data_IF_697231216635
#
_entry.id   IF_697231216635
#
_cell.length_a   1.000
_cell.length_b   1.000
_cell.length_c   1.000
_cell.angle_alpha   90.00
_cell.angle_beta   90.00
_cell.angle_gamma   90.00
#
_symmetry.space_group_name_H-M   'P 1'
#
loop_
_entity.id
_entity.type
_entity.pdbx_description
1 polymer ?
#
# COMPACT_ATOMS: atom_id res chain seq x y z
N UNK A 1 -18.50 -12.29 3.76
CA UNK A 1 -18.04 -12.41 2.92
C UNK A 1 -16.58 -11.78 3.23
N UNK A 2 -15.55 -12.42 3.44
CA UNK A 2 -14.72 -12.10 4.08
C UNK A 2 -13.39 -10.99 2.75
N UNK A 3 -13.53 -10.03 2.84
CA UNK A 3 -13.49 -9.23 1.75
C UNK A 3 -11.51 -9.77 1.81
N UNK A 4 -11.16 -10.12 1.09
CA UNK A 4 -9.53 -10.18 0.90
C UNK A 4 -9.49 -9.08 0.06
N UNK A 5 -8.76 -7.92 0.46
CA UNK A 5 -7.92 -7.14 -0.74
C UNK A 5 -7.32 -7.60 -1.58
N UNK A 6 -7.23 -7.63 -2.88
CA UNK A 6 -6.39 -8.24 -3.80
C UNK A 6 -5.22 -7.45 -3.36
N UNK A 7 -3.99 -8.15 -3.68
CA UNK A 7 -2.54 -7.33 -3.18
C UNK A 7 -2.52 -5.78 -4.19
N UNK A 8 -2.94 -5.93 -5.42
CA UNK A 8 -2.95 -4.35 -5.86
C UNK A 8 -4.03 -3.81 -5.50
N UNK A 9 -5.15 -4.13 -5.17
CA UNK A 9 -5.88 -2.67 -4.55
C UNK A 9 -5.53 -2.68 -3.44
N UNK A 10 -4.97 -2.99 -2.85
CA UNK A 10 -3.88 -2.78 -1.27
C UNK A 10 -2.89 -1.48 -1.57
N UNK A 11 -2.09 -1.98 -2.71
CA UNK A 11 -1.03 -0.63 -3.49
C UNK A 11 -1.97 0.36 -3.89
N UNK A 12 -3.17 0.58 -4.41
CA UNK A 12 -3.68 1.52 -5.20
C UNK A 12 -4.11 2.33 -3.86
N UNK A 13 -4.84 1.68 -3.00
CA UNK A 13 -5.47 2.28 -1.62
C UNK A 13 -4.03 3.04 -0.90
N UNK A 14 -3.59 2.10 -0.64
CA UNK A 14 -2.06 2.71 0.10
C UNK A 14 -1.31 4.04 -0.83
N UNK A 15 -1.10 3.91 -2.21
CA UNK A 15 -0.48 4.85 -3.32
C UNK A 15 -1.52 6.04 -3.15
N UNK A 16 -3.08 6.24 -3.51
CA UNK A 16 -3.72 6.90 -3.48
C UNK A 16 -3.82 7.92 -1.52
N UNK A 17 -3.98 6.91 -0.69
CA UNK A 17 -3.93 7.66 0.43
C UNK A 17 -2.46 8.57 0.95
N UNK A 18 -1.18 8.06 0.38
CA UNK A 18 0.15 8.63 0.69
C UNK A 18 0.22 10.28 0.76
N UNK A 19 1.11 10.40 1.60
CA UNK A 19 1.58 11.68 1.72
C UNK A 19 2.50 11.92 0.16
N UNK A 20 2.56 13.01 -0.38
CA UNK A 20 3.41 13.59 -1.98
C UNK A 20 5.40 12.90 -1.02
N UNK A 21 5.38 13.30 0.24
CA UNK A 21 6.78 13.25 0.83
C UNK A 21 7.05 12.27 1.61
N UNK A 22 6.45 10.85 2.16
CA UNK A 22 6.12 9.53 2.68
C UNK A 22 6.30 8.56 2.19
N UNK A 23 7.42 8.05 1.60
CA UNK A 23 7.31 6.91 1.00
C UNK A 23 6.16 5.73 1.89
N UNK A 24 5.76 5.33 0.85
CA UNK A 24 4.94 3.56 1.35
C UNK A 24 6.28 2.57 1.79
N UNK A 25 6.43 2.55 2.87
CA UNK A 25 7.41 0.61 3.38
C UNK A 25 6.73 -0.43 3.84
N UNK A 26 7.55 -1.57 4.02
CA UNK A 26 6.81 -2.38 4.53
C UNK A 26 5.84 -2.38 5.95
N UNK A 27 6.34 -1.25 6.79
CA UNK A 27 5.80 -0.96 8.18
C UNK A 27 3.87 -0.22 7.87
N UNK A 28 4.44 0.38 6.76
CA UNK A 28 3.28 1.07 6.22
C UNK A 28 1.99 -0.10 5.70
N UNK A 29 2.75 -1.25 5.20
CA UNK A 29 1.69 -2.09 4.70
C UNK A 29 1.19 -3.00 5.65
N UNK A 30 2.21 -3.24 6.63
CA UNK A 30 1.97 -3.98 8.08
C UNK A 30 0.79 -3.51 8.62
N UNK A 31 1.15 -2.12 8.94
CA UNK A 31 0.11 -1.00 10.49
C UNK A 31 -1.53 -1.40 9.37
N UNK A 32 -1.70 -0.94 7.76
CA UNK A 32 -2.60 -1.16 7.46
C UNK A 32 -3.26 -2.37 7.29
N UNK A 33 -2.38 -3.50 6.81
CA UNK A 33 -3.22 -4.95 6.92
C UNK A 33 -3.89 -4.91 8.68
N UNK A 34 -2.66 -5.37 9.66
CA UNK A 34 -3.07 -5.33 10.88
C UNK A 34 -4.44 -4.50 11.41
N UNK A 35 -4.35 -3.31 10.97
CA UNK A 35 -5.51 -2.30 11.57
C UNK A 35 -7.13 -3.28 10.56
N UNK A 36 -6.75 -3.81 9.32
CA UNK A 36 -8.04 -3.64 8.92
C UNK A 36 -8.31 -4.96 9.09
N UNK A 37 -7.42 -6.22 9.34
CA UNK A 37 -7.73 -7.20 9.10
C UNK A 37 -7.90 -8.28 10.66
N UNK A 38 -7.03 -7.54 12.05
CA UNK A 38 -6.68 -7.84 13.19
C UNK A 38 -5.61 -9.66 13.41
N UNK A 39 -5.06 -9.80 12.03
CA UNK A 39 -4.08 -10.52 11.95
C UNK A 39 -2.84 -10.46 11.76
N UNK A 40 -2.05 -11.52 11.76
CA UNK A 40 -0.54 -11.52 11.24
C UNK A 40 -0.74 -11.52 10.15
N UNK A 41 -0.35 -10.80 8.86
CA UNK A 41 0.33 -11.30 7.65
C UNK A 41 1.33 -12.26 6.96
N UNK A 42 0.52 -13.01 6.17
CA UNK A 42 1.37 -14.17 6.23
C UNK A 42 2.18 -13.86 4.21
N UNK A 43 1.54 -12.74 3.83
CA UNK A 43 2.32 -11.89 2.71
C UNK A 43 3.48 -11.59 2.68
N UNK A 44 3.98 -11.28 1.54
CA UNK A 44 5.23 -10.73 1.33
C UNK A 44 4.89 -9.61 1.35
N UNK A 45 5.23 -8.35 2.38
CA UNK A 45 4.79 -7.21 2.44
C UNK A 45 5.71 -6.13 2.41
N UNK A 46 7.38 -6.24 1.72
CA UNK A 46 8.23 -6.37 0.72
C UNK A 46 7.74 -5.76 -0.23
N UNK A 47 7.46 -6.60 -1.41
CA UNK A 47 6.77 -6.95 -2.64
C UNK A 47 5.54 -6.06 -2.94
N UNK A 48 4.60 -6.28 -1.84
CA UNK A 48 3.56 -5.13 -1.56
C UNK A 48 4.38 -3.76 -1.32
N UNK A 49 4.77 -3.68 -0.62
CA UNK A 49 5.33 -2.15 -0.24
C UNK A 49 5.46 -1.48 -1.25
N UNK A 50 6.65 -2.23 -2.33
CA UNK A 50 7.29 -1.52 -3.59
C UNK A 50 6.54 -1.61 -4.83
N UNK A 51 5.05 -2.59 -4.68
CA UNK A 51 4.24 -2.42 -5.74
C UNK A 51 3.43 -0.78 -5.50
N UNK A 52 3.24 -0.63 -4.18
CA UNK A 52 2.39 0.23 -3.49
C UNK A 52 3.36 1.72 -4.00
N UNK A 53 4.18 1.69 -3.74
CA UNK A 53 5.30 3.01 -3.68
C UNK A 53 5.45 3.30 -5.33
N UNK A 54 5.69 2.44 -5.99
CA UNK A 54 5.27 2.17 -7.62
C UNK A 54 4.12 3.15 -7.94
N UNK A 55 2.71 2.52 -7.36
CA UNK A 55 1.73 3.56 -8.11
C UNK A 55 1.90 4.93 -7.51
N UNK A 56 2.20 4.81 -5.90
CA UNK A 56 2.09 6.47 -5.48
C UNK A 56 3.17 7.44 -6.33
N UNK A 57 4.24 6.92 -6.54
CA UNK A 57 4.94 7.60 -7.76
C UNK A 57 4.58 7.99 -9.19
N UNK A 58 3.87 7.16 -9.48
CA UNK A 58 3.67 7.44 -10.92
C UNK A 58 1.73 8.30 -10.99
N UNK A 59 1.47 8.33 -9.62
CA UNK A 59 -0.08 9.21 -8.99
C UNK A 59 0.65 10.43 -9.17
N UNK A 60 2.25 10.40 -8.16
CA UNK A 60 2.72 12.23 -7.94
C UNK A 60 3.37 12.56 -9.30
N UNK A 61 3.29 11.60 -9.98
CA UNK A 61 4.48 12.17 -11.24
C UNK A 61 3.42 12.84 -12.22
N UNK A 62 1.80 12.47 -12.51
CA UNK A 62 0.73 12.85 -13.26
C UNK A 62 0.29 14.05 -12.58
N UNK A 63 0.32 13.81 -10.88
CA UNK A 63 -0.36 14.93 -10.42
C UNK A 63 0.38 16.65 -10.44
N UNK A 64 1.77 16.68 -10.90
CA UNK A 64 2.62 17.89 -10.56
C UNK A 64 3.11 18.00 -12.04
N UNK A 65 2.67 17.48 -13.35
CA UNK A 65 3.22 17.50 -14.46
C UNK A 65 1.78 18.62 -14.86
#
# INVERSE_FOLDING_TARGET
TTLTPSTDLLGILLGSASDKYIPITQDTVYAIFKILTKTEPTADLDAIAKAAEAVRVEILYDHDN
#
